data_IF_886103224011
#
_entry.id   IF_886103224011
#
_cell.length_a   1.000
_cell.length_b   1.000
_cell.length_c   1.000
_cell.angle_alpha   90.00
_cell.angle_beta   90.00
_cell.angle_gamma   90.00
#
_symmetry.space_group_name_H-M   'P 1'
#
loop_
_entity.id
_entity.type
_entity.pdbx_description
1 polymer ?
#
# COMPACT_ATOMS: atom_id res chain seq x y z
N UNK A 1 62.80 38.89 24.07
CA UNK A 1 62.59 39.87 23.76
C UNK A 1 62.01 38.87 22.10
N UNK A 2 60.88 39.13 21.88
CA UNK A 2 60.16 39.73 20.87
C UNK A 2 60.14 39.35 19.49
N UNK A 3 59.05 38.97 18.86
CA UNK A 3 57.71 39.50 18.66
C UNK A 3 56.84 39.32 17.85
N UNK A 4 55.64 38.71 18.07
CA UNK A 4 54.48 38.77 17.16
C UNK A 4 54.02 39.55 16.26
N UNK A 5 53.36 39.53 14.86
CA UNK A 5 52.26 39.55 14.09
C UNK A 5 53.06 38.68 12.87
N UNK A 6 51.63 38.33 12.59
CA UNK A 6 49.74 38.33 11.72
C UNK A 6 49.94 38.70 10.64
N UNK A 7 49.70 38.05 9.28
CA UNK A 7 48.75 38.29 7.67
C UNK A 7 47.96 37.23 7.87
N UNK A 8 46.64 36.68 7.77
CA UNK A 8 45.51 36.03 7.04
C UNK A 8 45.47 36.54 5.81
N UNK A 9 44.72 35.72 5.28
CA UNK A 9 44.35 35.86 3.89
C UNK A 9 42.59 35.15 4.11
N UNK A 10 42.15 36.16 3.96
CA UNK A 10 40.71 36.05 3.72
C UNK A 10 40.02 35.05 2.82
N UNK A 11 39.01 34.54 3.46
CA UNK A 11 37.33 33.86 2.74
C UNK A 11 37.58 33.37 1.32
N UNK A 12 37.29 32.08 1.15
CA UNK A 12 36.61 31.27 0.20
C UNK A 12 35.23 31.54 0.65
N UNK A 13 34.52 32.63 -0.12
CA UNK A 13 32.79 32.63 -0.67
C UNK A 13 32.83 32.43 -1.86
N UNK A 14 33.05 31.13 -2.11
CA UNK A 14 31.91 30.59 -3.31
C UNK A 14 32.19 28.76 -3.47
N UNK A 15 30.71 28.69 -2.49
CA UNK A 15 30.33 27.30 -3.07
C UNK A 15 28.73 27.52 -2.51
N UNK A 16 27.89 28.25 -2.00
CA UNK A 16 26.66 28.23 -1.94
C UNK A 16 25.40 28.75 -2.53
N UNK A 17 26.01 29.26 -4.20
CA UNK A 17 25.33 29.38 -5.54
C UNK A 17 24.80 28.07 -6.25
N UNK A 18 25.06 27.38 -6.12
CA UNK A 18 25.34 25.65 -7.11
C UNK A 18 24.51 24.94 -6.74
N UNK A 19 23.52 25.30 -5.44
CA UNK A 19 22.84 23.75 -4.97
C UNK A 19 21.18 24.53 -5.18
N UNK A 20 21.18 25.81 -4.90
CA UNK A 20 19.84 26.37 -5.27
C UNK A 20 19.17 25.96 -6.70
N UNK A 21 19.77 26.34 -7.65
CA UNK A 21 19.32 26.37 -8.84
C UNK A 21 19.07 24.69 -9.54
N UNK A 22 19.98 23.51 -9.20
CA UNK A 22 19.65 22.76 -9.00
C UNK A 22 17.98 22.19 -8.58
N UNK A 23 18.21 21.77 -7.42
CA UNK A 23 16.94 21.89 -6.47
C UNK A 23 15.12 22.70 -7.39
N UNK A 24 15.88 23.57 -7.60
CA UNK A 24 14.73 24.45 -8.51
C UNK A 24 14.36 23.52 -10.11
N UNK A 25 15.51 23.48 -10.66
CA UNK A 25 15.42 23.18 -12.17
C UNK A 25 14.80 21.39 -12.05
N UNK A 26 14.99 20.93 -10.64
CA UNK A 26 14.51 19.03 -10.36
C UNK A 26 13.07 19.74 -10.31
N UNK A 27 12.70 20.37 -9.33
CA UNK A 27 11.37 21.38 -9.08
C UNK A 27 10.07 21.61 -9.79
N UNK A 28 11.17 22.31 -11.04
CA UNK A 28 10.05 22.34 -12.25
C UNK A 28 10.07 21.08 -13.50
N UNK A 29 10.80 19.80 -13.23
CA UNK A 29 10.89 18.88 -14.00
C UNK A 29 9.72 17.53 -13.53
N UNK A 30 9.05 17.60 -12.15
CA UNK A 30 8.13 17.17 -11.61
C UNK A 30 6.89 17.33 -11.49
N UNK A 31 6.38 18.71 -11.60
CA UNK A 31 5.39 18.84 -11.03
C UNK A 31 4.57 19.43 -12.65
N UNK A 32 3.40 18.96 -13.08
CA UNK A 32 3.06 18.83 -14.51
C UNK A 32 1.89 20.67 -14.45
N UNK A 33 1.64 20.89 -15.02
CA UNK A 33 0.99 22.55 -15.58
C UNK A 33 -0.56 22.22 -14.46
N UNK A 34 -0.81 21.27 -14.57
CA UNK A 34 -2.01 21.27 -13.41
C UNK A 34 -1.64 21.12 -12.18
N UNK A 35 -0.21 21.02 -11.32
CA UNK A 35 0.34 20.95 -10.61
C UNK A 35 -0.24 19.43 -9.67
N UNK A 36 -0.07 18.91 -10.62
CA UNK A 36 0.19 16.79 -10.23
C UNK A 36 1.71 16.58 -10.19
N UNK A 37 1.86 15.65 -9.41
CA UNK A 37 3.49 15.08 -9.58
C UNK A 37 3.61 14.03 -10.64
N UNK A 38 4.50 14.12 -11.29
CA UNK A 38 4.74 13.44 -12.51
C UNK A 38 5.53 12.33 -12.32
N UNK A 39 6.63 12.22 -11.05
CA UNK A 39 7.69 11.24 -10.62
C UNK A 39 8.94 11.63 -11.71
N UNK A 40 8.45 12.48 -12.44
CA UNK A 40 9.74 12.46 -13.23
C UNK A 40 10.73 13.30 -12.93
N UNK A 41 11.91 12.21 -13.38
CA UNK A 41 13.25 12.57 -12.32
C UNK A 41 13.61 12.23 -11.10
N UNK A 42 12.55 11.85 -10.31
CA UNK A 42 12.47 11.23 -8.87
C UNK A 42 12.96 10.10 -9.40
N UNK A 43 14.12 9.44 -8.09
CA UNK A 43 14.49 7.76 -8.21
C UNK A 43 13.00 7.42 -7.22
N UNK A 44 12.26 6.43 -7.84
CA UNK A 44 11.26 5.90 -7.00
C UNK A 44 11.66 4.84 -6.15
N UNK A 45 11.13 4.17 -5.30
CA UNK A 45 11.08 3.24 -4.22
C UNK A 45 11.22 1.72 -5.01
N UNK A 46 12.84 0.92 -4.42
CA UNK A 46 12.71 -0.40 -4.93
C UNK A 46 11.88 -1.09 -3.72
N UNK A 47 10.96 -2.29 -4.02
CA UNK A 47 10.53 -3.29 -3.22
C UNK A 47 11.11 -4.60 -3.51
N UNK A 48 11.50 -5.07 -2.09
CA UNK A 48 12.20 -6.26 -1.94
C UNK A 48 11.13 -7.27 -1.29
N UNK A 49 10.75 -8.57 -2.06
CA UNK A 49 9.35 -9.42 -1.79
C UNK A 49 10.11 -10.28 -0.42
N UNK A 50 9.27 -10.22 0.23
CA UNK A 50 9.56 -11.34 1.83
C UNK A 50 9.09 -12.34 2.07
N UNK A 51 7.53 -12.45 1.61
CA UNK A 51 6.82 -13.55 1.90
C UNK A 51 5.93 -14.30 0.73
N UNK A 52 6.31 -13.33 -0.68
CA UNK A 52 5.56 -13.98 -1.71
C UNK A 52 6.75 -14.04 -2.55
N UNK A 53 6.52 -14.62 -3.61
CA UNK A 53 7.40 -15.13 -5.09
C UNK A 53 6.44 -14.75 -6.38
N UNK A 54 7.53 -14.06 -7.18
CA UNK A 54 7.46 -13.94 -8.51
C UNK A 54 6.45 -14.86 -9.24
N UNK A 55 5.84 -14.30 -10.06
CA UNK A 55 4.50 -15.52 -11.04
C UNK A 55 3.53 -16.79 -9.87
N UNK A 56 3.28 -16.13 -9.01
CA UNK A 56 2.60 -16.95 -7.98
C UNK A 56 2.17 -15.73 -7.50
N UNK A 57 0.41 -15.57 -7.55
CA UNK A 57 -0.64 -14.98 -6.88
C UNK A 57 -0.60 -15.15 -5.58
N UNK A 58 -0.60 -14.57 -4.71
CA UNK A 58 -0.45 -14.97 -2.91
C UNK A 58 -1.85 -15.59 -2.30
N UNK A 59 -2.72 -15.37 -3.12
CA UNK A 59 -4.27 -16.53 -2.73
C UNK A 59 -4.14 -17.48 -2.92
N UNK A 60 -3.05 -18.43 -4.23
CA UNK A 60 -3.15 -19.55 -4.74
C UNK A 60 -2.37 -20.33 -3.69
N UNK A 61 -1.64 -19.66 -2.94
CA UNK A 61 -1.20 -20.21 -1.56
C UNK A 61 -1.60 -20.73 -0.92
N UNK A 62 -3.04 -20.20 -0.61
CA UNK A 62 -3.93 -19.94 0.37
C UNK A 62 -5.14 -21.05 0.55
N UNK A 63 -5.10 -22.10 1.43
CA UNK A 63 -6.41 -23.23 1.25
C UNK A 63 -7.80 -22.01 1.34
N UNK A 64 -8.87 -22.03 0.37
CA UNK A 64 -9.63 -21.62 0.67
C UNK A 64 -11.02 -22.59 0.96
N UNK A 65 -12.23 -22.03 1.31
CA UNK A 65 -13.38 -22.79 1.80
C UNK A 65 -14.71 -22.21 1.87
N UNK A 66 -15.66 -22.81 1.56
CA UNK A 66 -16.85 -21.93 1.99
C UNK A 66 -17.50 -22.35 2.88
N UNK A 67 -17.51 -21.34 3.79
CA UNK A 67 -19.02 -21.53 5.29
C UNK A 67 -19.90 -20.42 5.10
N UNK A 68 -20.95 -20.64 5.80
CA UNK A 68 -22.24 -19.68 6.76
C UNK A 68 -21.38 -18.76 7.77
N UNK A 69 -21.22 -17.87 7.52
CA UNK A 69 -21.13 -16.85 8.83
C UNK A 69 -22.84 -16.55 9.88
N UNK A 70 -22.65 -17.05 10.88
CA UNK A 70 -23.89 -16.86 11.45
C UNK A 70 -23.50 -16.16 12.85
N UNK A 71 -24.16 -15.23 13.51
CA UNK A 71 -24.56 -14.65 14.66
C UNK A 71 -25.73 -14.75 15.29
N UNK A 72 -25.57 -15.53 16.40
CA UNK A 72 -26.92 -15.60 17.65
C UNK A 72 -26.75 -14.28 18.44
N UNK A 73 -27.59 -14.19 19.11
CA UNK A 73 -27.95 -13.74 20.62
C UNK A 73 -27.89 -14.60 21.63
N UNK A 74 -27.93 -13.67 22.68
CA UNK A 74 -27.92 -14.82 24.02
C UNK A 74 -29.09 -15.69 24.07
N UNK A 75 -30.48 -15.77 23.46
CA UNK A 75 -31.80 -16.17 23.75
C UNK A 75 -31.37 -17.44 22.18
N UNK A 76 -30.22 -17.35 21.49
CA UNK A 76 -30.10 -18.42 20.12
C UNK A 76 -30.68 -17.78 19.18
N UNK A 77 -31.30 -16.78 19.10
CA UNK A 77 -31.88 -15.82 17.97
C UNK A 77 -30.94 -15.69 17.18
N UNK A 78 -30.85 -15.95 15.42
CA UNK A 78 -30.04 -15.30 14.25
C UNK A 78 -30.30 -14.03 14.28
N UNK A 79 -28.96 -13.01 14.55
CA UNK A 79 -29.07 -11.57 14.47
C UNK A 79 -28.16 -11.45 13.39
N UNK A 80 -27.68 -12.07 12.46
CA UNK A 80 -27.64 -11.99 11.33
C UNK A 80 -26.78 -13.69 10.57
N UNK A 81 -27.12 -13.22 9.51
CA UNK A 81 -26.58 -14.45 8.34
C UNK A 81 -26.17 -14.52 6.95
N UNK A 82 -25.31 -14.91 6.77
CA UNK A 82 -24.54 -14.92 5.46
C UNK A 82 -23.75 -16.17 4.82
N UNK A 83 -24.89 -17.19 3.87
CA UNK A 83 -24.23 -18.05 3.45
C UNK A 83 -22.90 -18.10 2.59
N UNK A 84 -22.46 -19.04 1.96
CA UNK A 84 -21.38 -18.95 0.65
C UNK A 84 -20.50 -18.20 1.39
N UNK A 85 -20.12 -18.12 1.85
CA UNK A 85 -18.85 -17.11 1.93
C UNK A 85 -17.38 -17.99 1.72
N UNK A 86 -16.74 -17.54 1.15
CA UNK A 86 -15.65 -18.00 0.69
C UNK A 86 -14.64 -16.86 1.61
N UNK A 87 -13.61 -18.02 2.68
CA UNK A 87 -12.70 -17.63 3.51
C UNK A 87 -11.88 -18.51 3.43
N UNK A 88 -10.20 -18.06 3.81
CA UNK A 88 -9.08 -19.00 4.69
C UNK A 88 -9.57 -19.62 5.49
N UNK A 89 -9.09 -21.35 4.81
CA UNK A 89 -9.65 -22.34 5.65
C UNK A 89 -8.76 -22.50 7.40
N UNK A 90 -8.07 -21.80 7.51
CA UNK A 90 -7.30 -21.89 8.41
C UNK A 90 -7.95 -20.55 9.75
N UNK A 91 -8.76 -19.96 8.81
CA UNK A 91 -9.94 -19.37 10.24
C UNK A 91 -10.96 -19.83 10.76
N UNK A 92 -10.79 -19.15 12.03
CA UNK A 92 -11.92 -19.79 13.38
C UNK A 92 -13.50 -19.42 12.48
N UNK A 93 -14.49 -20.12 13.04
CA UNK A 93 -15.53 -19.33 12.88
C UNK A 93 -15.87 -18.16 13.24
N UNK A 94 -15.72 -17.90 14.61
CA UNK A 94 -15.39 -16.39 15.41
C UNK A 94 -14.70 -15.47 14.00
N UNK A 95 -13.86 -15.83 13.63
CA UNK A 95 -13.07 -14.91 12.61
C UNK A 95 -13.50 -14.48 11.41
N UNK A 96 -14.22 -15.90 10.75
CA UNK A 96 -15.45 -16.35 9.93
C UNK A 96 -16.40 -14.64 10.17
N UNK A 97 -17.19 -14.87 10.85
CA UNK A 97 -18.25 -14.01 11.33
C UNK A 97 -17.97 -12.51 12.08
N UNK A 98 -17.22 -12.46 12.32
CA UNK A 98 -16.56 -11.15 12.74
C UNK A 98 -16.29 -10.57 10.95
N UNK A 99 -15.73 -10.93 10.41
CA UNK A 99 -15.52 -10.19 9.13
C UNK A 99 -16.54 -10.54 8.21
N UNK A 100 -16.86 -11.30 8.25
CA UNK A 100 -18.39 -11.28 7.25
C UNK A 100 -19.20 -10.19 7.71
N UNK A 101 -19.81 -10.32 8.50
CA UNK A 101 -20.65 -9.43 9.33
C UNK A 101 -20.24 -7.68 9.41
N UNK A 102 -18.97 -7.26 9.51
CA UNK A 102 -18.65 -6.06 9.72
C UNK A 102 -17.42 -5.51 8.46
N UNK A 103 -17.27 -6.35 7.59
CA UNK A 103 -16.25 -5.38 6.55
C UNK A 103 -16.81 -5.70 5.61
N UNK A 104 -17.55 -6.87 5.01
CA UNK A 104 -18.03 -7.22 3.52
C UNK A 104 -18.84 -6.02 3.65
N UNK A 105 -18.51 -5.32 2.29
CA UNK A 105 -19.49 -4.59 1.81
C UNK A 105 -20.54 -4.56 0.97
N UNK A 106 -21.46 -4.21 0.86
CA UNK A 106 -22.50 -4.25 0.44
C UNK A 106 -24.18 -4.68 1.13
N UNK A 107 -25.13 -4.87 0.70
CA UNK A 107 -26.52 -5.28 1.91
C UNK A 107 -26.50 -6.86 1.03
N UNK A 108 -26.97 -7.28 2.14
CA UNK A 108 -27.51 -8.80 1.96
C UNK A 108 -28.47 -9.07 1.12
N UNK A 109 -28.22 -10.37 0.36
CA UNK A 109 -29.52 -10.65 -0.51
C UNK A 109 -29.46 -9.48 -1.82
N UNK A 110 -28.46 -8.65 -1.97
CA UNK A 110 -27.85 -8.02 -3.16
C UNK A 110 -26.80 -8.68 -3.43
N UNK A 111 -26.74 -8.34 -5.22
CA UNK A 111 -25.37 -8.73 -6.38
C UNK A 111 -24.38 -7.97 -5.69
N UNK A 112 -24.11 -7.00 -5.25
CA UNK A 112 -23.30 -6.03 -4.89
C UNK A 112 -22.60 -6.74 -3.70
N UNK A 113 -23.00 -7.87 -2.63
CA UNK A 113 -22.41 -8.24 -1.26
C UNK A 113 -21.82 -8.55 -1.96
N UNK A 114 -20.40 -8.14 -1.07
CA UNK A 114 -18.80 -9.21 -1.18
C UNK A 114 -19.43 -10.41 -0.42
N UNK A 115 -18.57 -11.46 -1.06
CA UNK A 115 -18.98 -13.07 -0.87
C UNK A 115 -17.50 -13.34 -0.52
N UNK A 116 -16.28 -12.91 -0.97
CA UNK A 116 -15.15 -14.01 -0.53
C UNK A 116 -14.48 -12.33 0.07
N UNK A 117 -13.56 -13.16 1.06
CA UNK A 117 -12.38 -12.17 1.58
C UNK A 117 -11.95 -11.84 0.88
N UNK A 118 -11.04 -12.22 -0.12
CA UNK A 118 -10.55 -11.95 -1.55
C UNK A 118 -10.87 -10.45 -2.35
N UNK A 119 -12.41 -10.40 -2.16
CA UNK A 119 -12.68 -9.00 -2.62
C UNK A 119 -12.71 -8.13 -1.25
N UNK A 120 -12.77 -8.33 -0.52
CA UNK A 120 -12.29 -7.30 0.96
C UNK A 120 -10.74 -7.29 0.30
N UNK A 121 -9.94 -7.91 0.67
CA UNK A 121 -8.36 -7.84 0.28
C UNK A 121 -8.09 -6.76 -0.85
N UNK A 122 -8.95 -7.11 -2.22
CA UNK A 122 -8.40 -6.67 -3.34
C UNK A 122 -8.94 -5.21 -3.29
N UNK A 123 -10.20 -4.95 -2.51
CA UNK A 123 -10.23 -3.10 -2.67
C UNK A 123 -9.41 -2.45 -1.65
N UNK A 124 -9.30 -3.19 -1.04
CA UNK A 124 -8.27 -2.48 0.18
C UNK A 124 -6.82 -2.14 -0.54
N UNK A 125 -6.05 -3.66 -0.81
CA UNK A 125 -4.67 -3.57 -1.78
C UNK A 125 -5.26 -2.78 -3.13
N UNK A 126 -6.12 -2.85 -3.87
CA UNK A 126 -6.57 -2.10 -4.99
C UNK A 126 -6.29 -0.37 -4.78
N UNK A 127 -7.24 -0.20 -3.84
CA UNK A 127 -6.81 1.18 -3.48
C UNK A 127 -5.70 1.80 -3.09
N UNK A 128 -4.59 0.74 -2.07
CA UNK A 128 -3.60 1.81 -1.51
C UNK A 128 -2.70 1.66 -2.80
N UNK A 129 -2.27 0.63 -3.60
CA UNK A 129 -1.42 0.48 -4.73
C UNK A 129 -1.91 1.38 -5.57
N UNK A 130 -3.17 1.53 -6.47
CA UNK A 130 -4.06 2.44 -7.37
C UNK A 130 -3.20 4.31 -7.32
N UNK A 131 -3.23 4.60 -5.92
CA UNK A 131 -2.34 5.50 -5.50
C UNK A 131 -0.98 5.85 -5.16
N UNK A 132 -0.21 4.68 -5.02
CA UNK A 132 1.18 4.54 -5.49
C UNK A 132 1.54 4.49 -7.05
N UNK A 133 0.67 3.77 -7.47
CA UNK A 133 0.81 4.05 -8.49
C UNK A 133 0.95 5.88 -9.14
N UNK A 134 -0.25 5.94 -8.96
CA UNK A 134 -0.95 7.96 -10.07
C UNK A 134 0.54 8.90 -9.01
N UNK A 135 1.01 8.25 -8.14
CA UNK A 135 1.98 9.20 -7.18
C UNK A 135 3.31 9.24 -7.45
N UNK A 136 3.44 7.65 -8.71
CA UNK A 136 4.85 7.40 -8.84
C UNK A 136 6.22 6.94 -7.55
N UNK A 137 5.23 6.30 -6.90
CA UNK A 137 6.25 5.82 -5.28
C UNK A 137 7.05 4.89 -5.39
N UNK A 138 6.43 3.99 -6.66
CA UNK A 138 8.14 2.82 -6.90
C UNK A 138 8.75 2.94 -8.03
N UNK A 139 10.15 2.26 -8.37
CA UNK A 139 11.13 2.53 -9.01
C UNK A 139 10.86 2.08 -10.27
N UNK A 140 10.18 1.24 -10.56
CA UNK A 140 9.54 0.07 -11.53
C UNK A 140 7.98 -0.29 -11.46
N UNK A 141 7.76 -0.64 -12.52
CA UNK A 141 6.43 -1.80 -12.19
C UNK A 141 6.60 -2.99 -11.61
N UNK A 142 7.63 -3.49 -11.19
CA UNK A 142 7.67 -5.02 -10.70
C UNK A 142 8.08 -4.42 -9.02
N UNK A 143 8.50 -3.58 -8.94
CA UNK A 143 8.53 -3.35 -7.17
C UNK A 143 7.12 -2.69 -6.47
N UNK A 144 6.13 -2.04 -7.56
CA UNK A 144 4.46 -2.05 -7.22
C UNK A 144 3.92 -3.32 -7.22
N UNK A 145 4.55 -4.53 -8.29
CA UNK A 145 3.78 -5.49 -8.04
C UNK A 145 4.25 -6.21 -7.06
N UNK A 146 5.32 -6.21 -6.61
CA UNK A 146 6.07 -6.65 -5.58
C UNK A 146 5.53 -6.41 -4.07
N UNK A 147 5.32 -5.00 -4.05
CA UNK A 147 4.65 -4.97 -3.02
C UNK A 147 3.33 -4.34 -2.89
N UNK A 148 2.63 -4.83 -4.02
CA UNK A 148 1.01 -5.10 -4.16
C UNK A 148 0.64 -6.57 -3.59
N UNK A 149 1.34 -7.89 -3.94
CA UNK A 149 1.61 -9.19 -3.72
C UNK A 149 1.77 -9.52 -1.94
N UNK A 150 3.03 -8.52 -1.56
CA UNK A 150 2.76 -8.43 0.02
C UNK A 150 1.49 -7.73 0.36
N UNK A 151 1.08 -6.81 0.05
CA UNK A 151 -0.17 -6.46 1.11
C UNK A 151 -1.01 -7.04 0.89
N UNK A 152 -1.09 -8.18 -0.26
CA UNK A 152 -2.21 -9.28 -0.43
C UNK A 152 -2.37 -10.05 0.52
N UNK A 153 -0.97 -11.13 1.02
CA UNK A 153 -0.28 -11.82 1.67
C UNK A 153 -1.35 -12.14 2.84
N UNK A 154 -1.54 -13.31 3.38
CA UNK A 154 -2.31 -13.49 4.57
C UNK A 154 -1.05 -14.68 5.18
#
# INVERSE_FOLDING_TARGET
MARAASTTPTSDASSSRSSKASVAAIAARTIDDEGRFTGAGVRGLTFERRWTRPDVHPYDEIAWETRTASIANESGKSVFEQTDVEVPSTWSQLATNVVVSKYFRGHIGTKGRERSVKQLIDRVVNTITGWAETQHYFATTEDLQAFKAELTHL
#
